data_IF_266847515422
#
_entry.id   IF_266847515422
#
_cell.length_a   1.000
_cell.length_b   1.000
_cell.length_c   1.000
_cell.angle_alpha   90.00
_cell.angle_beta   90.00
_cell.angle_gamma   90.00
#
_symmetry.space_group_name_H-M   'P 1'
#
loop_
_entity.id
_entity.type
_entity.pdbx_description
1 polymer ?
#
# COMPACT_ATOMS: atom_id res chain seq x y z
N UNK A 1 -18.81 8.97 -2.50
CA UNK A 1 -19.89 9.44 -1.80
C UNK A 1 -18.97 9.33 -0.43
N UNK A 2 -18.89 10.20 0.42
CA UNK A 2 -18.01 10.24 1.68
C UNK A 2 -18.67 9.24 2.78
N UNK A 3 -18.36 8.87 3.87
CA UNK A 3 -18.39 7.96 4.89
C UNK A 3 -19.15 9.24 5.96
N UNK A 4 -20.40 8.69 6.85
CA UNK A 4 -21.28 9.97 7.61
C UNK A 4 -19.70 9.91 8.56
N UNK A 5 -18.43 9.85 8.48
CA UNK A 5 -17.31 10.31 9.70
C UNK A 5 -16.36 10.59 8.86
N UNK A 6 -16.23 10.31 7.65
CA UNK A 6 -14.78 10.50 6.77
C UNK A 6 -15.27 11.70 5.90
N UNK A 7 -14.07 12.34 5.34
CA UNK A 7 -14.49 13.20 4.50
C UNK A 7 -13.92 12.82 3.21
N UNK A 8 -13.57 11.33 3.16
CA UNK A 8 -13.33 10.68 1.56
C UNK A 8 -14.08 9.13 2.46
N UNK A 9 -13.87 8.15 1.17
CA UNK A 9 -14.68 6.66 0.79
C UNK A 9 -13.10 5.90 -0.02
N UNK A 10 -12.36 6.90 -0.50
CA UNK A 10 -11.07 6.64 -1.13
C UNK A 10 -10.77 5.25 -0.62
N UNK A 11 -10.67 4.45 -1.06
CA UNK A 11 -9.69 2.87 -0.46
C UNK A 11 -8.57 2.51 -1.43
N UNK A 12 -7.66 1.52 -1.46
CA UNK A 12 -6.87 1.42 -2.08
C UNK A 12 -7.18 0.85 -3.59
N UNK A 13 -8.20 0.09 -3.28
CA UNK A 13 -8.72 -0.29 -5.03
C UNK A 13 -9.16 1.25 -5.93
N UNK A 14 -9.42 2.30 -5.33
CA UNK A 14 -9.73 3.76 -6.08
C UNK A 14 -8.45 4.11 -6.30
N UNK A 15 -7.47 4.23 -5.47
CA UNK A 15 -6.20 4.71 -5.50
C UNK A 15 -5.41 3.63 -6.69
N UNK A 16 -5.47 2.61 -6.65
CA UNK A 16 -4.99 1.85 -7.66
C UNK A 16 -5.56 1.95 -9.15
N UNK A 17 -6.88 2.14 -9.23
CA UNK A 17 -7.43 2.61 -10.48
C UNK A 17 -7.29 3.57 -11.05
N UNK A 18 -6.59 5.00 -10.22
CA UNK A 18 -6.37 6.41 -10.33
C UNK A 18 -5.14 5.83 -10.95
N UNK A 19 -4.34 5.40 -10.48
CA UNK A 19 -2.76 4.84 -10.81
C UNK A 19 -2.49 4.18 -12.20
N UNK A 20 -3.58 3.08 -12.55
CA UNK A 20 -3.57 2.24 -13.49
C UNK A 20 -3.11 2.78 -15.01
N UNK A 21 -4.22 4.31 -14.97
CA UNK A 21 -4.04 4.87 -16.53
C UNK A 21 -3.81 6.29 -16.08
N UNK A 22 -2.41 6.55 -16.46
CA UNK A 22 -2.01 8.02 -15.98
C UNK A 22 -2.48 9.17 -16.93
N UNK A 23 -2.88 8.30 -18.20
CA UNK A 23 -3.20 9.15 -19.11
C UNK A 23 -4.37 9.81 -18.82
N UNK A 24 -5.33 8.70 -18.96
CA UNK A 24 -6.14 9.46 -18.70
C UNK A 24 -6.84 9.92 -17.61
N UNK A 25 -6.28 9.81 -16.18
CA UNK A 25 -6.27 10.14 -15.08
C UNK A 25 -5.70 11.75 -14.67
N UNK A 26 -4.45 12.31 -16.29
CA UNK A 26 -4.35 13.60 -16.21
C UNK A 26 -5.50 14.14 -17.03
N UNK A 27 -6.02 13.81 -18.14
CA UNK A 27 -7.10 14.49 -18.60
C UNK A 27 -7.77 14.36 -18.13
N UNK A 28 -8.71 13.79 -17.06
CA UNK A 28 -9.65 14.08 -16.32
C UNK A 28 -9.37 15.06 -15.33
N UNK A 29 -8.31 15.02 -14.23
CA UNK A 29 -7.76 16.30 -13.48
C UNK A 29 -6.96 17.22 -13.69
N UNK A 30 -6.93 17.20 -15.39
CA UNK A 30 -6.06 18.45 -15.25
C UNK A 30 -4.57 19.00 -15.03
N UNK A 31 -3.93 17.26 -14.23
CA UNK A 31 -2.47 17.07 -13.42
C UNK A 31 -1.49 16.68 -14.61
N UNK A 32 -0.52 17.38 -14.59
CA UNK A 32 0.70 16.99 -15.35
C UNK A 32 0.75 14.92 -15.13
N UNK A 33 0.62 15.14 -16.56
CA UNK A 33 0.84 13.30 -16.94
C UNK A 33 2.75 12.74 -15.56
N UNK A 34 3.21 13.54 -15.96
CA UNK A 34 4.74 12.96 -15.92
C UNK A 34 4.85 13.39 -14.04
N UNK A 35 4.13 13.93 -13.38
CA UNK A 35 3.84 14.19 -12.20
C UNK A 35 3.07 12.41 -11.78
N UNK A 36 2.20 12.39 -12.03
CA UNK A 36 1.02 10.97 -11.82
C UNK A 36 2.01 9.84 -12.32
N UNK A 37 2.72 9.73 -13.01
CA UNK A 37 3.55 9.14 -13.55
C UNK A 37 4.78 8.68 -12.00
N UNK A 38 5.42 9.56 -11.89
CA UNK A 38 6.63 9.32 -10.89
C UNK A 38 5.90 9.11 -9.70
N UNK A 39 4.85 9.66 -9.28
CA UNK A 39 3.96 9.16 -7.78
C UNK A 39 3.77 7.04 -7.99
N UNK A 40 3.16 7.38 -8.95
CA UNK A 40 2.88 5.58 -9.65
C UNK A 40 3.65 4.82 -9.37
N UNK A 41 5.45 5.28 -10.07
CA UNK A 41 6.62 4.16 -9.47
C UNK A 41 6.76 4.30 -8.78
N UNK A 42 6.98 5.50 -7.36
CA UNK A 42 7.91 5.60 -6.55
C UNK A 42 6.39 4.54 -5.23
N UNK A 43 5.13 4.54 -5.42
CA UNK A 43 4.31 3.83 -4.59
C UNK A 43 4.39 2.66 -4.92
N UNK A 44 4.46 2.03 -6.37
CA UNK A 44 5.14 0.66 -6.82
C UNK A 44 6.05 0.49 -6.28
N UNK A 45 7.34 1.13 -6.55
CA UNK A 45 8.56 0.51 -5.43
C UNK A 45 8.60 0.14 -4.20
N UNK A 46 7.88 0.92 -3.65
CA UNK A 46 7.69 0.77 -1.87
C UNK A 46 6.81 -0.25 -1.57
N UNK A 47 5.40 -0.66 -2.19
CA UNK A 47 4.82 -1.95 -1.88
C UNK A 47 5.65 -2.76 -2.81
N UNK A 48 6.42 -2.81 -3.23
CA UNK A 48 7.20 -4.07 -3.40
C UNK A 48 8.08 -4.87 -2.24
N UNK A 49 8.35 -5.92 -2.04
CA UNK A 49 8.73 -6.85 -0.98
C UNK A 49 10.34 -7.31 -1.32
N UNK A 50 10.91 -6.29 -1.68
CA UNK A 50 12.40 -5.94 -2.59
C UNK A 50 12.92 -4.88 -1.73
N UNK A 51 14.48 -5.06 -1.40
CA UNK A 51 14.97 -3.53 -1.30
C UNK A 51 15.40 -2.63 -2.40
N UNK A 52 15.23 -1.34 -1.90
CA UNK A 52 15.08 -0.27 -2.99
C UNK A 52 16.87 -0.06 -2.33
N UNK A 53 17.13 0.75 -3.80
CA UNK A 53 18.66 1.79 -3.98
C UNK A 53 18.39 2.78 -3.00
N UNK A 54 18.79 3.11 -2.35
CA UNK A 54 18.37 4.51 -1.51
C UNK A 54 18.48 5.73 -2.41
N UNK A 55 20.03 5.16 -2.73
CA UNK A 55 20.75 6.95 -4.03
C UNK A 55 19.78 6.85 -5.02
N UNK A 56 19.73 5.80 -5.31
CA UNK A 56 18.97 6.31 -6.74
C UNK A 56 17.23 6.55 -6.30
N UNK A 57 16.62 5.72 -5.42
CA UNK A 57 15.60 6.57 -4.62
C UNK A 57 15.48 7.94 -4.07
N UNK A 58 16.29 8.30 -3.33
CA UNK A 58 16.60 10.03 -3.31
C UNK A 58 16.76 11.08 -3.83
N UNK A 59 17.48 10.50 -5.61
CA UNK A 59 16.98 11.45 -6.68
C UNK A 59 15.75 11.15 -7.07
N UNK A 60 15.08 10.08 -7.48
CA UNK A 60 13.97 10.10 -7.96
C UNK A 60 13.02 10.78 -7.13
N UNK A 61 12.83 10.92 -5.58
CA UNK A 61 11.88 11.79 -4.69
C UNK A 61 12.25 12.94 -5.13
N UNK A 62 13.43 13.49 -5.20
CA UNK A 62 13.95 14.46 -4.79
C UNK A 62 13.86 15.86 -5.85
N UNK A 63 13.83 15.01 -7.30
CA UNK A 63 13.19 15.58 -8.52
C UNK A 63 12.15 15.60 -8.82
N UNK A 64 11.20 14.71 -7.98
CA UNK A 64 9.61 14.60 -7.82
C UNK A 64 9.42 16.42 -6.85
N UNK A 65 10.11 16.27 -5.65
CA UNK A 65 9.62 17.82 -4.94
C UNK A 65 9.94 18.44 -6.00
N UNK A 66 10.91 19.09 -6.97
CA UNK A 66 11.61 19.97 -7.74
C UNK A 66 10.02 20.53 -8.71
N UNK A 67 9.73 19.25 -8.83
CA UNK A 67 8.72 19.10 -10.63
C UNK A 67 7.43 19.72 -9.77
N UNK A 68 6.95 19.07 -8.07
CA UNK A 68 5.83 19.31 -7.15
C UNK A 68 5.70 20.58 -7.15
N UNK A 69 7.17 21.76 -7.06
CA UNK A 69 6.98 22.72 -6.40
C UNK A 69 6.74 23.87 -7.61
N UNK A 70 7.54 23.51 -8.54
CA UNK A 70 7.40 24.22 -9.99
C UNK A 70 5.94 24.06 -10.47
N UNK A 71 5.02 22.87 -10.66
CA UNK A 71 3.75 22.40 -10.83
C UNK A 71 2.77 23.31 -10.01
N UNK A 72 2.77 22.67 -8.62
CA UNK A 72 1.86 23.06 -7.94
C UNK A 72 2.23 24.10 -6.74
N UNK A 73 2.57 25.37 -6.93
CA UNK A 73 3.48 25.99 -5.88
C UNK A 73 2.29 26.75 -5.07
N UNK A 74 1.27 26.61 -5.58
CA UNK A 74 0.15 27.41 -5.05
C UNK A 74 -0.73 26.26 -3.98
N UNK A 75 -0.36 25.19 -3.69
CA UNK A 75 -0.73 24.41 -2.25
C UNK A 75 0.40 23.68 -1.96
N UNK A 76 0.16 23.66 -0.51
CA UNK A 76 1.17 23.44 0.27
C UNK A 76 1.40 21.56 0.25
N UNK A 77 2.25 20.57 0.06
CA UNK A 77 2.47 19.62 0.14
C UNK A 77 2.04 18.63 1.22
N UNK A 78 1.03 17.74 1.23
CA UNK A 78 0.32 17.04 2.23
C UNK A 78 1.69 16.53 3.20
N UNK A 79 1.34 16.09 4.38
CA UNK A 79 2.39 15.49 5.72
C UNK A 79 2.90 14.22 4.90
N UNK A 80 1.96 13.49 4.51
CA UNK A 80 2.13 11.96 3.82
C UNK A 80 3.04 12.18 2.50
N UNK A 81 2.57 12.93 1.55
CA UNK A 81 3.35 13.00 0.75
C UNK A 81 5.04 14.04 0.87
N UNK A 82 5.02 15.04 2.00
CA UNK A 82 6.05 15.17 1.85
C UNK A 82 6.97 14.06 3.22
N UNK A 83 6.64 13.27 3.75
CA UNK A 83 7.03 12.18 4.60
C UNK A 83 7.83 11.12 3.40
N UNK A 84 6.92 10.97 2.46
CA UNK A 84 7.51 9.90 1.31
C UNK A 84 8.74 10.67 0.47
N UNK A 85 8.50 11.84 0.34
CA UNK A 85 9.18 12.33 -0.43
C UNK A 85 10.49 12.88 -0.30
N UNK A 86 10.49 13.50 1.19
CA UNK A 86 12.12 13.92 1.89
C UNK A 86 12.36 12.83 2.91
N UNK A 87 11.54 12.08 3.58
CA UNK A 87 12.06 11.44 4.24
C UNK A 87 12.09 10.02 3.58
N UNK A 88 11.66 9.92 2.47
CA UNK A 88 11.63 8.43 1.91
C UNK A 88 12.90 7.81 2.02
N UNK A 89 14.37 8.20 2.07
CA UNK A 89 15.71 7.49 2.17
C UNK A 89 15.50 7.62 3.34
N UNK A 90 15.68 8.34 4.11
CA UNK A 90 15.64 7.37 5.72
C UNK A 90 14.93 6.72 6.33
N UNK A 91 13.75 6.10 5.61
CA UNK A 91 12.14 5.00 6.12
C UNK A 91 13.70 3.98 5.31
N UNK A 92 13.88 4.14 4.40
CA UNK A 92 14.23 3.13 3.56
C UNK A 92 15.52 2.63 4.00
N UNK A 93 16.98 3.13 4.45
CA UNK A 93 17.72 3.37 5.51
C UNK A 93 17.80 1.91 6.57
N UNK A 94 16.70 3.09 7.82
CA UNK A 94 16.51 2.40 8.77
C UNK A 94 15.38 1.22 8.69
N UNK A 95 14.70 0.97 8.21
CA UNK A 95 13.93 0.04 7.63
C UNK A 95 14.66 -1.47 7.83
N UNK A 96 14.49 -2.37 8.97
CA UNK A 96 14.79 -4.00 8.70
C UNK A 96 14.47 -4.94 7.89
N UNK A 97 13.14 -4.45 7.09
CA UNK A 97 12.82 -5.22 6.29
C UNK A 97 12.03 -4.35 5.19
N UNK A 98 12.53 -4.67 3.96
CA UNK A 98 12.11 -4.11 2.74
C UNK A 98 10.76 -3.68 2.93
N UNK A 99 10.29 -2.42 2.43
CA UNK A 99 8.59 -1.47 3.08
C UNK A 99 7.68 -2.30 3.08
N UNK A 100 7.69 -2.65 1.58
CA UNK A 100 6.21 -3.83 1.46
C UNK A 100 5.92 -4.62 2.62
N UNK A 101 6.95 -5.59 3.27
CA UNK A 101 6.47 -6.69 4.35
C UNK A 101 6.08 -5.68 5.43
N UNK A 102 5.76 -4.56 5.65
CA UNK A 102 5.78 -3.66 6.91
C UNK A 102 4.70 -2.81 6.28
N UNK A 103 3.75 -3.36 5.44
CA UNK A 103 2.57 -2.82 5.36
C UNK A 103 1.46 -3.59 6.23
N UNK A 104 0.42 -2.28 6.66
CA UNK A 104 -0.68 -2.75 7.25
C UNK A 104 -1.45 -3.25 6.49
N UNK A 105 -1.93 -3.30 5.04
CA UNK A 105 -2.92 -3.70 4.44
C UNK A 105 -3.30 -5.06 4.70
N UNK A 106 -1.94 -5.92 4.90
CA UNK A 106 -2.28 -7.03 5.43
C UNK A 106 -3.12 -7.13 6.77
N UNK A 107 -2.58 -6.59 7.39
CA UNK A 107 -3.44 -6.27 9.15
C UNK A 107 -4.92 -6.38 8.38
N UNK A 108 -5.13 -5.04 7.88
CA UNK A 108 -6.71 -4.30 7.31
C UNK A 108 -7.68 -5.45 6.75
N UNK A 109 -6.74 -6.18 5.53
CA UNK A 109 -7.31 -7.30 5.48
C UNK A 109 -8.21 -8.33 6.71
N UNK A 110 -7.45 -8.52 7.55
CA UNK A 110 -8.34 -9.59 8.32
C UNK A 110 -9.09 -8.77 9.36
N UNK A 111 -9.17 -8.05 9.10
CA UNK A 111 -10.91 -7.02 9.54
C UNK A 111 -12.04 -7.58 8.90
N UNK A 112 -12.26 -8.46 7.71
CA UNK A 112 -12.76 -9.07 6.50
C UNK A 112 -13.13 -9.93 7.32
N UNK A 113 -11.79 -11.31 7.69
CA UNK A 113 -12.16 -12.40 8.39
C UNK A 113 -12.91 -12.47 9.87
N UNK A 114 -12.29 -11.72 10.15
CA UNK A 114 -13.16 -11.08 11.94
C UNK A 114 -14.59 -11.19 11.74
N UNK A 115 -15.10 -10.33 11.08
CA UNK A 115 -16.24 -10.50 10.80
C UNK A 115 -16.88 -11.49 10.36
N UNK A 116 -16.65 -12.11 9.44
CA UNK A 116 -16.97 -13.63 8.74
C UNK A 116 -16.93 -14.67 9.92
N UNK A 117 -16.16 -14.37 10.55
CA UNK A 117 -15.83 -14.97 12.00
C UNK A 117 -16.86 -15.34 13.19
N UNK A 118 -17.14 -13.70 13.30
CA UNK A 118 -17.99 -13.54 14.43
C UNK A 118 -19.39 -13.63 13.56
N UNK A 119 -19.59 -13.77 12.44
CA UNK A 119 -21.12 -14.04 12.02
C UNK A 119 -21.18 -15.40 11.81
N UNK A 120 -20.24 -16.54 11.32
CA UNK A 120 -20.87 -17.56 10.64
C UNK A 120 -20.32 -18.91 11.77
N UNK A 121 -18.59 -18.77 12.20
CA UNK A 121 -18.20 -19.42 13.16
C UNK A 121 -17.91 -19.39 14.40
N UNK A 122 -19.07 -18.60 15.06
CA UNK A 122 -18.58 -17.89 16.61
C UNK A 122 -19.97 -18.95 17.41
N UNK A 123 -20.21 -19.28 18.27
CA UNK A 123 -21.23 -19.31 19.35
C UNK A 123 -21.53 -17.95 19.48
N UNK A 124 -22.88 -17.70 19.81
CA UNK A 124 -23.79 -16.69 19.97
C UNK A 124 -24.47 -16.37 21.36
N UNK A 125 -24.19 -17.71 22.48
CA UNK A 125 -24.88 -17.50 23.52
C UNK A 125 -24.15 -16.47 24.45
N UNK A 126 -22.97 -15.82 24.48
CA UNK A 126 -22.02 -15.16 25.46
C UNK A 126 -21.40 -14.35 24.47
N UNK A 127 -21.00 -13.05 24.89
CA UNK A 127 -19.66 -12.69 23.76
C UNK A 127 -18.66 -12.76 24.33
N UNK A 128 -18.08 -13.73 25.40
CA UNK A 128 -17.28 -14.43 26.03
C UNK A 128 -16.56 -15.73 24.55
N UNK A 129 -17.83 -16.10 24.61
CA UNK A 129 -17.88 -17.44 23.79
C UNK A 129 -17.29 -16.98 22.68
N UNK A 130 -18.45 -16.25 22.70
CA UNK A 130 -17.72 -15.15 20.89
C UNK A 130 -16.69 -14.94 20.39
N UNK A 131 -16.21 -14.55 21.30
CA UNK A 131 -14.95 -13.88 21.12
C UNK A 131 -13.95 -14.92 21.07
N UNK A 132 -13.84 -15.84 22.47
CA UNK A 132 -12.85 -17.06 21.97
C UNK A 132 -13.05 -17.96 20.63
N UNK A 133 -14.04 -17.91 20.08
CA UNK A 133 -14.26 -18.48 18.95
C UNK A 133 -13.43 -17.97 17.75
N UNK A 134 -13.83 -17.04 17.68
CA UNK A 134 -13.14 -16.30 16.69
C UNK A 134 -11.66 -16.18 17.03
N UNK A 135 -10.93 -15.97 18.29
CA UNK A 135 -9.50 -15.92 18.69
C UNK A 135 -8.78 -17.21 18.01
N UNK A 136 -9.73 -18.37 18.49
CA UNK A 136 -9.29 -19.97 17.58
C UNK A 136 -9.07 -20.28 16.35
N UNK A 137 -10.46 -19.35 15.47
CA UNK A 137 -10.53 -19.09 14.13
C UNK A 137 -9.46 -18.50 13.69
N UNK A 138 -8.84 -17.29 14.58
CA UNK A 138 -7.94 -16.42 13.92
C UNK A 138 -6.72 -17.30 13.66
N UNK A 139 -6.06 -18.06 14.54
CA UNK A 139 -5.10 -18.54 15.08
C UNK A 139 -4.98 -20.09 14.58
N UNK A 140 -6.17 -20.77 14.20
CA UNK A 140 -5.97 -21.73 12.87
C UNK A 140 -5.63 -20.59 11.91
N UNK A 141 -5.95 -20.35 11.43
CA UNK A 141 -5.91 -19.40 10.06
C UNK A 141 -4.78 -18.94 9.81
N UNK A 142 -3.63 -18.77 11.22
CA UNK A 142 -2.70 -18.10 10.84
C UNK A 142 -1.54 -18.63 11.54
N UNK A 143 -1.97 -20.02 11.13
CA UNK A 143 -1.09 -21.09 11.97
C UNK A 143 0.31 -21.16 10.32
N UNK A 144 1.39 -21.42 10.44
CA UNK A 144 2.51 -21.37 9.74
C UNK A 144 2.13 -23.03 8.26
N UNK A 145 1.92 -23.86 9.53
CA UNK A 145 2.23 -25.47 9.18
C UNK A 145 0.97 -25.57 8.61
N UNK A 146 -0.57 -25.38 8.78
CA UNK A 146 -2.15 -24.67 8.86
C UNK A 146 -1.70 -24.51 7.01
N UNK A 147 -1.12 -23.26 7.01
CA UNK A 147 -1.04 -22.44 5.86
C UNK A 147 -0.08 -22.90 4.93
N UNK A 148 0.47 -23.78 4.73
CA UNK A 148 1.62 -24.23 3.96
C UNK A 148 1.30 -25.52 3.60
N UNK A 149 0.66 -26.12 4.02
CA UNK A 149 -0.52 -27.35 3.47
C UNK A 149 -1.65 -26.84 2.81
N UNK A 150 -2.66 -25.45 2.98
CA UNK A 150 -3.46 -25.32 2.52
C UNK A 150 -3.26 -25.36 0.99
N UNK A 151 -4.18 -25.57 -0.08
CA UNK A 151 -4.37 -25.14 -1.12
C UNK A 151 -4.91 -23.51 -1.66
N UNK A 152 -3.58 -22.62 -1.69
CA UNK A 152 -3.50 -21.25 -2.00
C UNK A 152 -3.61 -21.31 -3.14
N UNK A 153 -4.42 -20.41 -3.87
CA UNK A 153 -4.52 -19.38 -5.53
C UNK A 153 -3.13 -18.86 -5.28
N UNK A 154 -2.39 -19.06 -6.27
CA UNK A 154 -1.66 -18.11 -6.70
C UNK A 154 -1.53 -16.51 -6.74
N UNK A 155 -0.49 -16.01 -6.05
CA UNK A 155 -0.89 -14.34 -6.66
C UNK A 155 -0.60 -14.28 -8.20
N UNK A 156 -1.05 -13.04 -8.62
CA UNK A 156 -1.00 -12.78 -9.93
C UNK A 156 0.09 -12.14 -9.54
N UNK A 157 1.30 -11.75 -10.07
CA UNK A 157 2.58 -10.91 -10.21
C UNK A 157 1.99 -9.67 -10.84
N UNK A 158 1.63 -8.41 -11.32
CA UNK A 158 2.08 -7.02 -11.42
C UNK A 158 3.46 -6.69 -12.84
N UNK A 159 3.29 -6.78 -13.75
CA UNK A 159 4.85 -6.04 -14.54
C UNK A 159 5.02 -5.06 -14.01
N UNK A 160 6.78 -4.86 -14.00
CA UNK A 160 7.32 -4.28 -13.93
C UNK A 160 7.65 -3.04 -14.96
N UNK A 161 7.66 -2.13 -14.87
CA UNK A 161 8.04 -0.83 -15.16
C UNK A 161 9.41 -1.07 -15.23
N UNK A 162 10.07 -0.35 -16.41
CA UNK A 162 11.42 -0.53 -16.79
C UNK A 162 12.05 0.75 -15.72
N UNK A 163 11.27 1.48 -15.43
CA UNK A 163 11.84 2.65 -14.36
C UNK A 163 11.67 2.22 -13.01
N UNK A 164 10.57 1.28 -12.72
CA UNK A 164 10.86 0.43 -11.28
C UNK A 164 12.12 -0.33 -11.15
N UNK A 165 12.69 -1.38 -11.74
CA UNK A 165 13.52 -1.52 -12.33
C UNK A 165 15.26 -1.12 -11.39
N UNK A 166 14.77 0.40 -11.87
CA UNK A 166 16.39 1.22 -11.63
C UNK A 166 16.54 1.37 -10.46
N UNK A 167 15.37 1.66 -9.65
CA UNK A 167 15.53 2.01 -8.17
C UNK A 167 15.35 0.82 -7.27
N UNK A 168 15.27 -0.40 -7.77
CA UNK A 168 15.39 -1.54 -6.67
C UNK A 168 16.60 -1.87 -6.53
N UNK A 169 17.65 -2.69 -6.09
CA UNK A 169 18.75 -3.65 -6.15
C UNK A 169 18.63 -4.79 -6.74
N UNK A 170 19.53 -4.62 -7.57
CA UNK A 170 20.00 -6.12 -8.53
C UNK A 170 20.32 -7.10 -7.55
N UNK A 171 19.60 -8.19 -7.13
CA UNK A 171 19.91 -9.83 -6.39
C UNK A 171 20.71 -10.15 -7.30
#
# INVERSE_FOLDING_TARGET
MPKRISGTSNGGNIARRFFANPTLSSDITGLSIKLIKRFSIILQVISREQEIDEDAFEKYTFDTVKLCVQLCNWYYMPASVNKLLIHGRQIVEYAILPIGHLSEEAQEARNKDFKKFREQFSRKFSMKNTLEDVVHMLSITSDPIITNIRNNSKKHETKLSKEDDLLLKDL
#
